data_IF_207852169011
#
_entry.id   IF_207852169011
#
_cell.length_a   1.000
_cell.length_b   1.000
_cell.length_c   1.000
_cell.angle_alpha   90.00
_cell.angle_beta   90.00
_cell.angle_gamma   90.00
#
_symmetry.space_group_name_H-M   'P 1'
#
loop_
_entity.id
_entity.type
_entity.pdbx_description
1 polymer ?
#
# COMPACT_ATOMS: atom_id res chain seq x y z
N UNK A 1 -37.86 38.40 10.29
CA UNK A 1 -37.80 37.03 10.95
C UNK A 1 -38.00 35.76 10.09
N UNK A 2 -36.62 34.85 10.04
CA UNK A 2 -36.52 33.89 9.52
C UNK A 2 -37.05 32.50 10.33
N UNK A 3 -37.70 31.78 9.56
CA UNK A 3 -38.07 30.23 10.49
C UNK A 3 -37.44 29.43 9.88
N UNK A 4 -36.14 29.31 11.14
CA UNK A 4 -35.45 27.75 11.14
C UNK A 4 -35.91 26.93 11.03
N UNK A 5 -35.76 26.13 9.97
CA UNK A 5 -36.58 24.99 9.28
C UNK A 5 -35.86 23.80 9.88
N UNK A 6 -35.99 23.23 11.37
CA UNK A 6 -34.55 22.24 11.88
C UNK A 6 -36.01 21.02 11.13
N UNK A 7 -34.57 20.29 10.91
CA UNK A 7 -35.21 18.92 10.15
C UNK A 7 -35.87 17.57 11.14
N UNK A 8 -37.16 17.38 10.83
CA UNK A 8 -37.27 16.34 12.20
C UNK A 8 -36.82 15.12 11.78
N UNK A 9 -36.19 14.48 13.30
CA UNK A 9 -35.37 13.46 13.52
C UNK A 9 -36.54 12.13 12.71
N UNK A 10 -37.46 11.76 12.01
CA UNK A 10 -38.40 11.46 11.66
C UNK A 10 -37.65 10.99 10.26
N UNK A 11 -37.14 12.03 9.54
CA UNK A 11 -37.11 11.79 7.95
C UNK A 11 -35.80 11.08 8.24
N UNK A 12 -34.59 11.12 9.01
CA UNK A 12 -33.43 10.48 8.90
C UNK A 12 -33.58 9.23 8.92
N UNK A 13 -35.22 9.00 9.74
CA UNK A 13 -35.28 7.39 9.52
C UNK A 13 -34.88 6.58 8.09
N UNK A 14 -35.82 7.44 7.71
CA UNK A 14 -36.63 6.93 6.09
C UNK A 14 -34.75 6.71 5.03
N UNK A 15 -34.21 7.98 4.87
CA UNK A 15 -33.21 7.85 4.10
C UNK A 15 -32.48 6.42 4.61
N UNK A 16 -32.10 6.24 5.98
CA UNK A 16 -31.40 4.58 6.33
C UNK A 16 -32.19 3.72 6.01
N UNK A 17 -33.38 3.21 5.74
CA UNK A 17 -34.33 2.17 5.05
C UNK A 17 -33.70 1.92 3.70
N UNK A 18 -33.44 2.74 2.91
CA UNK A 18 -33.87 2.34 1.45
C UNK A 18 -32.08 1.60 0.87
N UNK A 19 -31.31 1.00 2.02
CA UNK A 19 -30.55 0.14 1.64
C UNK A 19 -30.38 -1.51 1.29
N UNK A 20 -30.77 -1.81 0.33
CA UNK A 20 -30.90 -3.51 1.25
C UNK A 20 -29.86 -3.76 1.52
N UNK A 21 -29.87 -4.80 2.87
CA UNK A 21 -28.54 -5.07 4.10
C UNK A 21 -27.70 -5.69 2.52
N UNK A 22 -27.67 -6.41 1.91
CA UNK A 22 -27.35 -7.29 0.93
C UNK A 22 -26.45 -6.59 0.02
N UNK A 23 -27.19 -5.57 -0.11
CA UNK A 23 -26.21 -4.70 -1.28
C UNK A 23 -24.92 -3.71 -0.32
N UNK A 24 -25.56 -3.49 0.89
CA UNK A 24 -24.35 -3.06 1.85
C UNK A 24 -23.33 -3.38 1.99
N UNK A 25 -23.45 -5.05 2.48
CA UNK A 25 -22.87 -6.22 2.69
C UNK A 25 -21.86 -6.18 1.49
N UNK A 26 -22.50 -6.50 0.50
CA UNK A 26 -21.53 -7.24 -1.15
C UNK A 26 -20.15 -5.63 -0.94
N UNK A 27 -20.83 -4.13 -0.84
CA UNK A 27 -20.21 -3.13 -1.10
C UNK A 27 -19.01 -2.66 -0.16
N UNK A 28 -18.85 -3.35 1.27
CA UNK A 28 -18.28 -3.63 2.42
C UNK A 28 -17.29 -4.71 1.64
N UNK A 29 -17.43 -5.74 1.43
CA UNK A 29 -16.83 -7.02 0.70
C UNK A 29 -15.62 -6.84 -0.47
N UNK A 30 -16.29 -5.99 -1.41
CA UNK A 30 -15.60 -5.45 -2.54
C UNK A 30 -14.53 -4.45 -2.09
N UNK A 31 -15.05 -3.36 -1.03
CA UNK A 31 -14.32 -2.25 -0.63
C UNK A 31 -12.94 -3.10 0.22
N UNK A 32 -13.25 -4.32 1.20
CA UNK A 32 -11.84 -5.11 1.74
C UNK A 32 -11.33 -5.74 0.62
N UNK A 33 -11.25 -6.38 -0.75
CA UNK A 33 -11.14 -6.90 -1.32
C UNK A 33 -10.05 -6.03 -2.34
N UNK A 34 -10.58 -4.39 -2.32
CA UNK A 34 -9.77 -3.80 -3.02
C UNK A 34 -8.94 -3.33 -2.59
N UNK A 35 -9.03 -3.04 -0.96
CA UNK A 35 -7.63 -2.75 -0.14
C UNK A 35 -7.13 -3.78 0.35
N UNK A 36 -7.20 -4.36 0.18
CA UNK A 36 -6.22 -5.72 0.47
C UNK A 36 -5.37 -6.15 -0.64
N UNK A 37 -6.04 -5.71 -2.27
CA UNK A 37 -5.48 -6.16 -3.34
C UNK A 37 -4.29 -4.70 -3.49
N UNK A 38 -4.52 -3.77 -2.80
CA UNK A 38 -4.17 -2.56 -3.10
C UNK A 38 -2.72 -2.63 -2.12
N UNK A 39 -3.18 -3.34 -0.83
CA UNK A 39 -2.14 -2.98 0.00
C UNK A 39 -1.13 -3.95 -0.32
N UNK A 40 -1.45 -5.17 -1.01
CA UNK A 40 -0.93 -6.12 -1.01
C UNK A 40 0.32 -5.72 -2.58
N UNK A 41 -0.21 -4.91 -3.42
CA UNK A 41 0.38 -4.58 -4.95
C UNK A 41 1.57 -3.08 -3.92
N UNK A 42 1.34 -2.54 -3.54
CA UNK A 42 1.83 -1.41 -2.52
C UNK A 42 3.31 -2.31 -2.01
N UNK A 43 2.98 -3.20 -0.98
CA UNK A 43 3.69 -3.90 -0.03
C UNK A 43 4.84 -4.39 -1.47
N UNK A 44 4.52 -5.34 -2.42
CA UNK A 44 5.43 -5.71 -3.54
C UNK A 44 6.66 -5.42 -4.15
N UNK A 45 6.46 -3.80 -4.03
CA UNK A 45 6.83 -2.22 -4.84
C UNK A 45 8.65 -2.81 -3.46
N UNK A 46 9.63 -2.50 -3.96
CA UNK A 46 10.66 -1.88 -2.96
C UNK A 46 11.20 -0.59 -3.36
N UNK A 47 11.55 -0.60 -1.78
CA UNK A 47 11.80 0.56 -1.46
C UNK A 47 10.71 1.68 -0.53
N UNK A 48 9.39 1.13 -0.60
CA UNK A 48 8.18 1.46 0.20
C UNK A 48 8.12 3.16 1.04
N UNK A 49 7.48 3.58 -0.37
CA UNK A 49 6.31 4.59 0.05
C UNK A 49 7.26 5.98 -0.11
N UNK A 50 6.85 7.00 -1.07
CA UNK A 50 6.22 8.32 -0.92
C UNK A 50 4.90 8.18 -0.61
N UNK A 51 4.86 9.59 -0.04
CA UNK A 51 3.60 9.52 0.89
C UNK A 51 1.94 9.00 0.14
N UNK A 52 2.15 9.38 -1.40
CA UNK A 52 1.09 9.11 -2.23
C UNK A 52 0.73 7.93 -2.12
N UNK A 53 1.66 7.05 -1.96
CA UNK A 53 1.37 5.67 -1.58
C UNK A 53 0.83 5.22 -0.78
N UNK A 54 1.40 5.80 0.36
CA UNK A 54 0.72 5.43 1.88
C UNK A 54 -0.62 6.48 2.26
N UNK A 55 -0.94 7.25 1.31
CA UNK A 55 -2.02 8.40 1.50
C UNK A 55 -3.20 7.04 0.56
N UNK A 56 -2.69 6.66 -1.05
CA UNK A 56 -3.45 5.76 -1.73
C UNK A 56 -4.05 4.17 -0.91
N UNK A 57 -2.92 3.71 -0.09
CA UNK A 57 -3.30 2.45 0.86
C UNK A 57 -4.44 2.73 1.96
N UNK A 58 -3.77 4.08 2.70
CA UNK A 58 -4.27 4.69 3.89
C UNK A 58 -6.07 5.20 3.13
N UNK A 59 -6.00 5.65 2.19
CA UNK A 59 -7.56 5.76 2.00
C UNK A 59 -9.01 4.86 2.18
N UNK A 60 -8.48 3.92 1.59
CA UNK A 60 -9.09 2.45 1.31
C UNK A 60 -9.70 1.68 2.85
N UNK A 61 -8.02 1.91 3.97
CA UNK A 61 -7.98 1.22 4.95
C UNK A 61 -9.07 2.43 6.03
N UNK A 62 -8.72 3.56 5.89
CA UNK A 62 -9.62 5.03 6.27
C UNK A 62 -10.90 4.54 6.03
N UNK A 63 -11.21 4.23 5.11
CA UNK A 63 -12.70 4.67 4.94
C UNK A 63 -13.64 2.90 5.22
N UNK A 64 -12.55 1.81 4.93
CA UNK A 64 -13.20 0.93 5.55
C UNK A 64 -13.34 1.10 7.16
N UNK A 65 -12.11 1.48 7.57
CA UNK A 65 -12.61 1.40 9.42
C UNK A 65 -13.57 2.46 9.62
N UNK A 66 -13.64 3.62 8.79
CA UNK A 66 -14.97 4.93 9.27
C UNK A 66 -16.39 3.62 8.85
N UNK A 67 -16.29 2.70 7.85
CA UNK A 67 -17.65 2.58 7.71
C UNK A 67 -17.63 1.40 8.63
N UNK A 68 -16.67 0.53 8.90
CA UNK A 68 -16.48 -0.52 10.14
C UNK A 68 -16.82 0.16 11.79
N UNK A 69 -17.11 0.87 12.06
CA UNK A 69 -16.78 2.13 12.76
C UNK A 69 -18.37 2.35 13.42
N UNK A 70 -18.58 2.89 12.10
CA UNK A 70 -19.95 3.24 12.19
C UNK A 70 -21.40 1.79 12.44
N UNK A 71 -20.68 1.37 11.69
CA UNK A 71 -21.86 0.00 11.84
C UNK A 71 -21.09 -1.08 13.23
N UNK A 72 -19.82 -0.68 13.97
CA UNK A 72 -19.61 -1.02 14.96
C UNK A 72 -20.24 -0.43 16.69
N UNK A 73 -20.77 1.30 16.04
CA UNK A 73 -21.72 2.30 17.10
C UNK A 73 -22.99 1.44 16.64
N UNK A 74 -23.31 1.12 15.72
CA UNK A 74 -25.17 0.67 15.38
C UNK A 74 -25.23 -0.89 15.82
N UNK A 75 -24.11 -1.46 15.89
CA UNK A 75 -24.03 -2.94 16.82
C UNK A 75 -23.96 -2.66 18.30
N UNK A 76 -23.22 -1.58 18.74
CA UNK A 76 -23.39 -1.92 19.91
C UNK A 76 -24.80 -0.49 20.79
N UNK A 77 -24.88 0.06 20.10
CA UNK A 77 -26.54 0.29 20.59
C UNK A 77 -27.39 -0.78 20.39
N UNK A 78 -27.53 -1.71 19.34
CA UNK A 78 -28.52 -2.99 19.00
C UNK A 78 -27.89 -3.95 20.22
N UNK A 79 -26.63 -4.16 21.13
CA UNK A 79 -26.73 -5.08 21.93
C UNK A 79 -26.33 -6.47 21.26
N UNK A 80 -26.28 -6.85 20.31
CA UNK A 80 -25.79 -7.62 19.39
C UNK A 80 -24.69 -7.69 18.04
N UNK A 81 -23.52 -8.50 18.61
CA UNK A 81 -22.09 -8.45 17.99
C UNK A 81 -22.63 -9.00 16.49
N UNK A 82 -22.56 -8.26 15.55
CA UNK A 82 -22.63 -8.89 14.38
C UNK A 82 -21.14 -9.28 14.00
N UNK A 83 -21.34 -10.42 12.96
CA UNK A 83 -20.08 -11.57 12.79
C UNK A 83 -19.64 -10.10 11.93
N UNK A 84 -19.78 -9.11 10.99
CA UNK A 84 -18.73 -8.05 10.88
C UNK A 84 -18.03 -7.66 11.43
N UNK A 85 -17.99 -7.46 12.61
CA UNK A 85 -16.97 -6.64 13.93
C UNK A 85 -15.97 -7.75 14.02
N UNK A 86 -16.66 -8.95 13.71
CA UNK A 86 -15.32 -9.77 13.81
C UNK A 86 -14.44 -10.50 13.08
N UNK A 87 -15.18 -10.20 11.59
CA UNK A 87 -14.83 -10.58 10.42
C UNK A 87 -13.64 -8.85 9.73
N UNK A 88 -14.02 -8.00 10.51
CA UNK A 88 -13.38 -6.65 10.39
C UNK A 88 -11.73 -6.98 11.23
N UNK A 89 -11.93 -7.35 12.29
CA UNK A 89 -10.48 -7.48 13.24
C UNK A 89 -9.79 -8.57 12.49
N UNK A 90 -10.37 -9.50 11.74
CA UNK A 90 -9.86 -10.56 11.04
C UNK A 90 -8.73 -10.11 9.60
N UNK A 91 -9.71 -8.94 9.34
CA UNK A 91 -9.37 -8.03 7.93
C UNK A 91 -8.02 -7.60 8.16
N UNK A 92 -7.92 -6.74 9.31
CA UNK A 92 -7.05 -5.99 9.71
C UNK A 92 -5.90 -6.55 10.21
N UNK A 93 -6.21 -7.75 11.08
CA UNK A 93 -4.77 -8.73 11.37
C UNK A 93 -3.94 -9.11 9.82
N UNK A 94 -4.91 -9.91 9.19
CA UNK A 94 -4.45 -10.06 7.84
C UNK A 94 -3.73 -8.92 6.66
N UNK A 95 -4.42 -8.05 7.04
CA UNK A 95 -3.58 -7.28 6.30
C UNK A 95 -1.95 -6.90 6.78
N UNK A 96 -1.94 -6.65 8.36
CA UNK A 96 -0.91 -6.13 9.12
C UNK A 96 -0.07 -7.04 8.79
N UNK A 97 -0.49 -8.51 8.77
CA UNK A 97 0.50 -10.07 8.84
C UNK A 97 0.74 -9.52 7.10
N UNK A 98 -0.23 -9.51 6.27
CA UNK A 98 0.70 -9.30 4.85
C UNK A 98 2.04 -8.10 4.70
N UNK A 99 1.30 -6.92 5.62
CA UNK A 99 2.49 -5.84 5.32
C UNK A 99 4.05 -6.14 6.14
N UNK A 100 3.53 -6.92 7.03
CA UNK A 100 5.22 -6.95 7.94
C UNK A 100 6.04 -8.24 7.46
N UNK A 101 5.03 -9.42 6.78
CA UNK A 101 6.10 -10.39 6.60
C UNK A 101 7.30 -10.03 5.49
N UNK A 102 6.87 -8.97 4.67
CA UNK A 102 7.64 -8.86 3.34
C UNK A 102 7.39 -10.09 2.21
N UNK A 103 6.43 -10.79 2.53
CA UNK A 103 5.49 -12.01 1.52
C UNK A 103 5.80 -11.52 0.26
N UNK A 104 4.94 -10.45 0.15
CA UNK A 104 4.25 -9.51 -1.35
C UNK A 104 5.83 -9.18 -2.16
N UNK A 105 6.60 -8.46 -0.98
CA UNK A 105 7.48 -7.81 -1.76
C UNK A 105 8.73 -9.54 -2.12
N UNK A 106 8.49 -10.75 -1.50
CA UNK A 106 9.87 -11.71 -1.72
C UNK A 106 9.25 -12.56 -3.23
N UNK A 107 7.78 -12.63 -2.99
CA UNK A 107 6.89 -13.38 -4.14
C UNK A 107 7.22 -12.29 -5.71
N UNK A 108 6.82 -11.35 -5.81
CA UNK A 108 6.97 -10.34 -6.57
C UNK A 108 8.62 -10.19 -7.40
N UNK A 109 9.62 -10.13 -6.45
CA UNK A 109 11.41 -9.72 -6.60
C UNK A 109 11.74 -10.94 -7.49
N UNK A 110 11.77 -11.70 -7.57
CA UNK A 110 12.06 -12.90 -8.92
C UNK A 110 11.63 -11.73 -10.35
N UNK A 111 10.48 -11.48 -10.65
CA UNK A 111 10.23 -10.94 -11.58
C UNK A 111 10.57 -9.21 -12.00
N UNK A 112 10.83 -8.69 -11.10
CA UNK A 112 11.46 -7.14 -10.79
C UNK A 112 13.08 -7.61 -11.27
N UNK A 113 13.74 -8.26 -10.39
CA UNK A 113 15.15 -8.32 -10.73
C UNK A 113 15.39 -9.14 -12.19
N UNK A 114 14.53 -9.95 -13.02
CA UNK A 114 14.66 -10.10 -14.11
C UNK A 114 14.26 -8.74 -14.99
N UNK A 115 13.58 -8.31 -14.94
CA UNK A 115 13.48 -7.12 -15.33
C UNK A 115 14.45 -6.16 -15.30
N UNK A 116 14.94 -5.91 -14.17
CA UNK A 116 16.36 -5.07 -13.86
C UNK A 116 17.66 -5.23 -14.33
N UNK A 117 17.77 -7.07 -14.49
CA UNK A 117 18.96 -7.29 -14.93
C UNK A 117 18.83 -7.48 -16.38
N UNK A 118 17.97 -7.63 -16.80
CA UNK A 118 17.73 -7.06 -18.53
C UNK A 118 18.42 -5.46 -18.44
N UNK A 119 17.54 -4.59 -18.20
CA UNK A 119 17.65 -3.14 -18.56
C UNK A 119 19.20 -3.10 -17.73
N UNK A 120 19.78 -3.35 -16.90
CA UNK A 120 21.00 -3.30 -16.98
C UNK A 120 22.26 -3.75 -17.59
N UNK A 121 21.54 -4.92 -18.95
CA UNK A 121 22.86 -5.15 -19.84
C UNK A 121 22.65 -4.53 -20.83
N UNK A 122 20.90 -3.54 -21.33
CA UNK A 122 21.15 -3.06 -22.33
C UNK A 122 21.28 -1.38 -22.16
N UNK A 123 21.90 -1.45 -20.71
CA UNK A 123 22.07 0.17 -20.19
C UNK A 123 20.79 0.96 -20.59
N UNK A 124 19.75 0.59 -20.34
CA UNK A 124 18.28 1.65 -20.47
C UNK A 124 17.56 1.23 -19.33
N UNK A 125 16.90 2.46 -19.21
CA UNK A 125 16.08 2.86 -17.81
C UNK A 125 14.47 2.15 -18.12
N UNK A 126 14.02 1.33 -17.79
CA UNK A 126 13.08 1.17 -18.05
C UNK A 126 11.46 1.88 -17.17
N UNK A 127 10.91 1.97 -17.88
CA UNK A 127 9.24 2.60 -17.48
C UNK A 127 8.98 1.76 -15.96
N UNK A 128 8.86 0.41 -16.23
CA UNK A 128 8.49 -0.55 -15.72
C UNK A 128 9.18 -1.96 -15.31
N UNK A 129 9.27 -2.13 -14.19
CA UNK A 129 10.24 -3.76 -13.66
C UNK A 129 8.83 -4.43 -13.18
N UNK A 130 8.88 -5.72 -13.80
CA UNK A 130 7.49 -6.61 -13.42
C UNK A 130 6.13 -5.48 -13.88
N UNK A 131 5.76 -5.60 -12.44
CA UNK A 131 4.61 -4.77 -12.13
C UNK A 131 4.62 -3.60 -11.55
N UNK A 132 6.07 -3.14 -11.47
CA UNK A 132 6.61 -2.16 -10.41
C UNK A 132 6.72 -0.77 -11.70
N UNK A 133 6.31 0.23 -11.42
CA UNK A 133 6.41 0.74 -12.14
C UNK A 133 7.81 1.92 -11.56
N UNK A 134 9.32 2.48 -12.45
CA UNK A 134 10.04 2.74 -11.94
C UNK A 134 10.13 4.32 -12.61
N UNK A 135 10.63 5.58 -11.84
CA UNK A 135 10.27 6.76 -11.65
C UNK A 135 11.56 7.40 -12.39
N UNK A 136 12.33 6.44 -12.49
CA UNK A 136 13.98 7.15 -13.04
C UNK A 136 14.83 6.24 -12.54
N UNK A 137 15.68 6.44 -13.34
CA UNK A 137 17.24 5.91 -13.10
C UNK A 137 18.26 7.00 -12.49
N UNK A 138 19.24 6.56 -11.94
CA UNK A 138 19.90 7.51 -11.16
C UNK A 138 21.75 6.62 -11.53
N UNK A 139 22.42 6.97 -11.77
CA UNK A 139 24.18 6.49 -11.52
C UNK A 139 25.02 7.38 -10.71
N UNK A 140 25.05 5.95 -10.00
CA UNK A 140 26.26 6.32 -8.77
C UNK A 140 27.72 5.41 -8.92
N UNK A 141 28.40 6.06 -9.64
CA UNK A 141 30.07 5.72 -9.72
C UNK A 141 29.86 4.51 -10.53
N UNK A 142 29.44 4.49 -12.01
CA UNK A 142 29.41 3.15 -12.98
C UNK A 142 28.50 2.10 -12.46
N UNK A 143 27.63 2.06 -11.75
CA UNK A 143 26.26 1.64 -11.34
C UNK A 143 24.89 2.31 -11.45
N UNK A 144 23.93 1.45 -11.72
CA UNK A 144 22.80 2.17 -12.04
C UNK A 144 21.49 1.51 -10.82
N UNK A 145 21.06 3.26 -10.14
CA UNK A 145 20.14 2.92 -8.96
C UNK A 145 18.74 3.25 -9.75
N UNK A 146 17.60 2.25 -9.35
CA UNK A 146 16.34 2.16 -10.09
C UNK A 146 15.70 2.60 -9.12
N UNK A 147 14.91 3.69 -9.40
CA UNK A 147 13.72 5.03 -8.60
C UNK A 147 12.22 4.28 -8.49
N UNK A 148 12.03 3.35 -7.00
CA UNK A 148 10.51 3.15 -7.66
C UNK A 148 10.05 4.39 -6.84
N UNK A 149 10.20 5.36 -6.33
CA UNK A 149 9.34 6.70 -5.50
C UNK A 149 9.54 6.28 -4.35
N UNK A 150 10.31 5.65 -3.69
CA UNK A 150 10.38 5.61 -2.49
C UNK A 150 10.96 6.46 -1.50
N UNK A 151 11.28 7.57 -2.43
CA UNK A 151 11.92 8.83 -1.66
C UNK A 151 11.22 9.87 -0.97
N UNK A 152 11.58 10.96 0.06
CA UNK A 152 11.18 12.16 0.41
C UNK A 152 12.61 12.94 0.12
N UNK A 153 11.42 14.32 -0.57
CA UNK A 153 12.86 15.78 -0.55
C UNK A 153 14.70 15.11 -0.34
N UNK A 154 14.84 14.70 0.67
CA UNK A 154 16.27 14.65 1.34
C UNK A 154 16.58 13.24 1.19
N UNK A 155 16.26 11.93 0.80
CA UNK A 155 16.27 11.00 0.66
C UNK A 155 15.69 9.82 -0.05
N UNK A 156 16.18 9.49 -0.42
CA UNK A 156 15.67 8.78 -2.13
C UNK A 156 16.81 7.53 -2.06
N UNK A 157 15.80 6.33 -2.21
CA UNK A 157 15.83 5.18 -1.98
C UNK A 157 15.74 4.46 -3.27
N UNK A 158 17.05 4.11 -3.95
CA UNK A 158 17.26 3.18 -5.09
C UNK A 158 17.27 1.93 -4.83
N UNK A 159 16.92 1.12 -6.08
CA UNK A 159 16.89 -0.47 -5.88
C UNK A 159 18.44 -0.61 -6.67
N UNK A 160 19.70 -1.13 -5.98
CA UNK A 160 21.16 -1.41 -7.09
C UNK A 160 21.48 -3.01 -6.98
N UNK A 161 22.11 -3.06 -8.24
CA UNK A 161 23.12 -4.33 -8.14
C UNK A 161 23.98 -4.47 -7.61
N UNK A 162 24.71 -4.28 -5.94
CA UNK A 162 25.92 -4.01 -5.40
C UNK A 162 26.71 -5.44 -5.37
N UNK A 163 26.44 -6.61 -5.73
CA UNK A 163 26.85 -8.29 -5.40
C UNK A 163 27.40 -7.89 -3.82
N UNK A 164 28.39 -8.48 -3.96
CA UNK A 164 28.74 -8.55 -2.10
C UNK A 164 29.18 -7.66 -1.75
N UNK A 165 29.26 -6.85 -2.07
CA UNK A 165 29.91 -5.36 -1.13
C UNK A 165 29.10 -4.76 0.20
N UNK A 166 29.80 -4.68 0.64
CA UNK A 166 29.47 -4.35 1.92
C UNK A 166 29.44 -2.93 1.74
N UNK A 167 29.56 -1.95 1.11
CA UNK A 167 28.77 -0.43 1.30
C UNK A 167 28.75 -0.34 -0.10
N UNK A 168 27.82 0.93 -0.65
CA UNK A 168 27.65 1.68 -1.56
C UNK A 168 28.43 2.36 -2.23
N UNK A 169 29.11 2.80 -3.21
CA UNK A 169 29.82 3.67 -3.84
C UNK A 169 29.03 4.79 -3.96
N UNK A 170 29.77 6.08 -3.77
CA UNK A 170 29.54 6.98 -3.33
C UNK A 170 28.41 7.58 -2.35
N UNK A 171 28.79 6.86 -1.26
CA UNK A 171 27.99 7.33 -0.01
C UNK A 171 26.92 6.98 0.45
N UNK A 172 26.13 5.99 -0.54
CA UNK A 172 25.26 5.54 0.07
C UNK A 172 25.10 4.16 1.22
N UNK A 173 23.40 4.42 1.56
CA UNK A 173 23.62 3.60 2.99
C UNK A 173 22.70 1.96 2.40
N UNK A 174 23.31 1.12 2.25
CA UNK A 174 21.97 -0.58 2.05
C UNK A 174 21.68 -0.41 3.32
N UNK A 175 20.42 0.18 3.09
CA UNK A 175 18.97 -0.63 3.76
C UNK A 175 18.61 -1.31 3.59
N UNK A 176 18.69 -2.69 2.95
CA UNK A 176 17.96 -3.92 2.88
C UNK A 176 18.63 -4.80 1.51
N UNK A 177 19.03 -5.74 1.98
CA UNK A 177 19.17 -6.58 0.47
C UNK A 177 18.42 -7.66 0.44
N UNK A 178 17.83 -7.15 -0.70
CA UNK A 178 16.70 -8.44 -1.83
C UNK A 178 16.99 -9.34 -2.16
N UNK A 179 18.28 -9.92 -2.36
CA UNK A 179 19.16 -11.39 -2.53
C UNK A 179 20.02 -10.88 -3.94
N UNK A 180 20.75 -11.86 -4.68
CA UNK A 180 21.56 -12.23 -5.69
C UNK A 180 22.53 -10.96 -6.13
N UNK A 181 22.94 -10.43 -5.07
CA UNK A 181 23.50 -8.97 -4.98
C UNK A 181 22.70 -7.68 -5.27
N UNK A 182 21.78 -7.41 -5.16
CA UNK A 182 20.18 -6.57 -5.46
C UNK A 182 20.28 -5.95 -3.87
N UNK A 183 20.14 -4.74 -3.82
CA UNK A 183 19.81 -4.29 -2.72
C UNK A 183 19.25 -2.99 -2.50
N UNK A 184 18.23 -2.62 -1.73
CA UNK A 184 17.64 -0.80 -1.30
C UNK A 184 18.52 -0.13 -1.40
N UNK A 185 19.24 0.57 -1.56
CA UNK A 185 20.20 2.00 -1.16
C UNK A 185 19.40 3.01 -1.03
N UNK A 186 19.64 3.88 0.23
CA UNK A 186 19.51 4.84 0.75
C UNK A 186 20.57 5.83 -0.05
N UNK A 187 20.57 7.54 -0.48
CA UNK A 187 21.28 8.08 -1.04
C UNK A 187 21.47 9.01 -0.22
N UNK A 188 22.83 9.72 0.10
CA UNK A 188 23.02 11.06 0.98
C UNK A 188 22.20 11.97 0.23
#
# INVERSE_FOLDING_TARGET
>A
MTEEHTPRLSDLRSLTLAFPKDALERATWISVAIALALQWWVASIPGRGGVLFSVVAGLPLFVAATILLVLGIRSLIRKKLPRTLLQAGVTLIFGLLMTSSGLPLKLHWPLIQASLAAAERDGSCPAFAGLAPVQGCTELLDKRGYDFGGGFFINSFVVMHVGEASGVPGGGVISERLGDGWAIVRLP
#
